data_IF_604732096084
#
_entry.id   IF_604732096084
#
_cell.length_a   1.000
_cell.length_b   1.000
_cell.length_c   1.000
_cell.angle_alpha   90.00
_cell.angle_beta   90.00
_cell.angle_gamma   90.00
#
_symmetry.space_group_name_H-M   'P 1'
#
loop_
_entity.id
_entity.type
_entity.pdbx_description
1 polymer ?
#
# COMPACT_ATOMS: atom_id res chain seq x y z
N UNK A 1 -42.92 -23.66 11.13
CA UNK A 1 -41.88 -22.13 11.09
C UNK A 1 -41.35 -22.74 9.90
N UNK A 2 -40.85 -22.43 8.62
CA UNK A 2 -40.00 -22.40 8.10
C UNK A 2 -39.07 -21.12 7.70
N UNK A 3 -38.09 -21.30 8.10
CA UNK A 3 -36.86 -20.38 8.37
C UNK A 3 -36.80 -19.08 7.05
N UNK A 4 -36.97 -18.18 7.41
CA UNK A 4 -37.03 -17.29 6.10
C UNK A 4 -35.55 -17.65 5.10
N UNK A 5 -35.61 -17.07 4.25
CA UNK A 5 -34.11 -17.57 2.59
C UNK A 5 -33.69 -16.14 3.56
N UNK A 6 -32.58 -16.49 3.90
CA UNK A 6 -31.43 -15.41 4.33
C UNK A 6 -30.95 -14.86 2.37
N UNK A 7 -31.00 -13.66 2.04
CA UNK A 7 -30.77 -13.10 0.86
C UNK A 7 -29.21 -13.89 0.48
N UNK A 8 -28.94 -14.36 -0.74
CA UNK A 8 -27.33 -14.61 -0.85
C UNK A 8 -26.57 -13.31 -1.25
N UNK A 9 -25.92 -12.98 -0.89
CA UNK A 9 -25.00 -11.57 -1.09
C UNK A 9 -24.16 -11.98 -2.44
N UNK A 10 -24.05 -11.00 -2.85
CA UNK A 10 -23.11 -11.75 -4.19
C UNK A 10 -21.88 -11.53 -4.07
N UNK A 11 -21.04 -12.43 -4.88
CA UNK A 11 -20.27 -13.07 -4.51
C UNK A 11 -18.94 -12.09 -4.51
N UNK A 12 -17.79 -12.30 -3.47
CA UNK A 12 -16.57 -11.43 -3.69
C UNK A 12 -15.95 -12.31 -4.24
N UNK A 13 -14.72 -11.82 -5.73
CA UNK A 13 -13.68 -12.01 -6.06
C UNK A 13 -12.37 -11.92 -5.83
N UNK A 14 -12.06 -11.16 -4.65
CA UNK A 14 -10.87 -10.88 -4.44
C UNK A 14 -10.66 -9.36 -3.88
N UNK A 15 -9.67 -8.72 -3.42
CA UNK A 15 -8.88 -7.28 -3.34
C UNK A 15 -9.08 -6.61 -4.19
N UNK A 16 -9.64 -5.87 -4.55
CA UNK A 16 -9.85 -4.62 -5.54
C UNK A 16 -8.86 -3.74 -5.57
N UNK A 17 -8.06 -3.10 -4.07
CA UNK A 17 -6.98 -2.32 -3.44
C UNK A 17 -6.82 -2.52 -2.37
N UNK A 18 -5.76 -2.32 -1.92
CA UNK A 18 -5.60 -2.29 -0.14
C UNK A 18 -4.95 -0.88 -0.13
N UNK A 19 -5.37 -0.08 0.69
CA UNK A 19 -4.93 1.23 1.09
C UNK A 19 -4.06 1.40 2.16
N UNK A 20 -3.31 1.95 2.20
CA UNK A 20 -2.30 2.73 3.52
C UNK A 20 -1.71 3.96 3.16
N UNK A 21 -1.67 4.64 4.57
CA UNK A 21 -1.25 6.07 4.90
C UNK A 21 0.44 6.19 4.51
N UNK A 22 1.16 6.57 4.37
CA UNK A 22 2.43 7.09 3.58
C UNK A 22 2.74 8.22 4.46
N UNK A 23 3.94 8.73 4.99
CA UNK A 23 4.29 9.33 5.98
C UNK A 23 4.66 10.74 4.96
N UNK A 24 4.50 10.44 3.34
CA UNK A 24 4.68 11.81 2.48
C UNK A 24 3.53 12.65 2.59
N UNK A 25 4.76 14.15 2.04
CA UNK A 25 4.02 15.18 1.69
C UNK A 25 3.55 14.75 0.32
N UNK A 26 2.93 15.87 -0.42
CA UNK A 26 2.89 15.88 -1.84
C UNK A 26 3.84 15.97 -2.82
N UNK A 27 4.99 16.75 -2.29
CA UNK A 27 6.28 16.98 -2.68
C UNK A 27 7.50 15.61 -2.28
N UNK A 28 6.99 15.23 -1.13
CA UNK A 28 7.74 13.90 -0.87
C UNK A 28 7.68 12.37 -1.67
N UNK A 29 6.40 12.61 -2.47
CA UNK A 29 5.86 11.69 -3.03
C UNK A 29 6.58 11.18 -4.15
N UNK A 30 7.69 11.17 -5.08
CA UNK A 30 8.20 10.96 -5.89
C UNK A 30 9.10 9.48 -5.22
N UNK A 31 9.65 9.65 -3.42
CA UNK A 31 10.62 9.12 -3.46
C UNK A 31 9.89 7.73 -3.13
N UNK A 32 8.44 7.67 -2.55
CA UNK A 32 7.54 6.34 -1.99
C UNK A 32 7.16 6.09 -3.93
N UNK A 33 6.89 6.56 -4.90
CA UNK A 33 6.50 6.34 -6.82
C UNK A 33 8.06 5.24 -6.95
N UNK A 34 9.19 6.14 -6.90
CA UNK A 34 10.74 5.53 -6.95
C UNK A 34 10.77 3.74 -6.62
N UNK A 35 10.18 3.99 -4.77
CA UNK A 35 10.81 2.87 -3.90
C UNK A 35 9.62 2.12 -4.62
N UNK A 36 8.46 2.05 -5.09
CA UNK A 36 7.26 1.46 -5.73
C UNK A 36 7.85 1.03 -7.38
N UNK A 37 8.23 1.64 -8.13
CA UNK A 37 8.38 1.25 -9.19
C UNK A 37 9.90 0.75 -9.42
N UNK A 38 11.15 1.17 -8.32
CA UNK A 38 12.42 0.78 -8.96
C UNK A 38 12.46 -0.65 -8.10
N UNK A 39 12.12 -0.92 -7.28
CA UNK A 39 12.54 -2.36 -6.51
C UNK A 39 11.28 -3.51 -6.80
N UNK A 40 9.86 -3.31 -6.59
CA UNK A 40 9.54 -4.31 -7.07
C UNK A 40 8.86 -4.81 -8.44
N UNK A 41 9.18 -3.45 -9.03
CA UNK A 41 8.40 -3.36 -10.48
C UNK A 41 7.09 -2.89 -10.60
N UNK A 42 6.62 -2.28 -9.47
CA UNK A 42 5.12 -2.31 -9.45
C UNK A 42 4.56 -0.72 -10.37
N UNK A 43 3.98 -0.72 -11.68
CA UNK A 43 4.01 0.40 -11.83
C UNK A 43 2.65 0.96 -11.37
N UNK A 44 3.35 2.94 -11.40
CA UNK A 44 1.79 3.71 -11.17
C UNK A 44 1.07 3.75 -12.22
N UNK A 45 -0.46 3.83 -12.39
CA UNK A 45 -1.22 3.77 -12.76
C UNK A 45 -2.16 5.21 -12.76
N UNK A 46 -2.11 5.16 -11.59
CA UNK A 46 -3.10 6.37 -10.89
C UNK A 46 -2.42 7.54 -9.52
N UNK A 47 -2.36 8.68 -9.76
CA UNK A 47 -2.47 9.61 -9.29
C UNK A 47 -2.92 10.76 -8.88
N UNK A 48 -3.37 11.17 -7.86
CA UNK A 48 -4.76 12.13 -7.81
C UNK A 48 -3.94 13.08 -6.40
N UNK A 49 -4.36 14.17 -6.53
CA UNK A 49 -3.69 15.40 -5.37
C UNK A 49 -5.07 15.86 -5.47
N UNK A 50 -4.79 16.34 -4.45
CA UNK A 50 -6.08 17.90 -3.52
C UNK A 50 -7.50 17.42 -3.93
N UNK A 51 -8.21 16.98 -3.32
CA UNK A 51 -9.36 17.12 -3.24
C UNK A 51 -10.60 16.37 -2.44
N UNK A 52 -11.51 16.32 -2.35
CA UNK A 52 -12.46 15.81 -1.36
C UNK A 52 -12.66 14.02 -1.23
N UNK A 53 -12.22 13.50 -0.50
CA UNK A 53 -12.42 12.14 -0.21
C UNK A 53 -13.68 11.64 -0.63
N UNK A 54 -13.91 10.75 -1.99
CA UNK A 54 -15.02 9.86 -2.32
C UNK A 54 -15.57 9.05 -1.11
N UNK A 55 -16.92 9.34 -0.64
CA UNK A 55 -18.28 8.60 0.15
C UNK A 55 -18.15 9.52 1.60
N UNK A 56 -16.60 10.45 2.15
CA UNK A 56 -16.87 10.66 3.03
C UNK A 56 -17.09 12.50 3.00
N UNK A 57 -16.56 12.87 1.68
CA UNK A 57 -16.92 14.49 1.82
C UNK A 57 -15.32 15.34 2.39
N UNK A 58 -14.64 14.69 3.04
CA UNK A 58 -13.75 15.30 3.76
C UNK A 58 -12.55 15.64 2.79
N UNK A 59 -11.99 17.18 2.38
CA UNK A 59 -11.22 17.85 2.37
C UNK A 59 -9.52 17.32 2.61
N UNK A 60 -9.24 16.51 1.95
CA UNK A 60 -7.96 15.86 2.05
C UNK A 60 -6.83 16.52 0.86
N UNK A 61 -5.93 17.75 1.81
CA UNK A 61 -4.96 18.01 1.06
C UNK A 61 -3.52 16.87 0.13
N UNK A 62 -3.87 15.93 0.18
CA UNK A 62 -3.25 14.69 -0.08
C UNK A 62 -2.88 14.25 -1.05
N UNK A 63 -2.43 13.52 -1.47
CA UNK A 63 -1.49 13.10 -2.41
C UNK A 63 -1.84 11.17 -2.43
N UNK A 64 -2.48 10.77 -3.32
CA UNK A 64 -2.91 9.20 -3.54
C UNK A 64 -2.54 8.39 -4.69
N UNK A 65 -1.74 7.50 -4.32
CA UNK A 65 -0.80 6.71 -5.42
C UNK A 65 -1.45 5.44 -5.40
N UNK A 66 -1.43 4.88 -6.76
CA UNK A 66 -1.57 3.64 -7.36
C UNK A 66 -0.76 3.17 -7.97
N UNK A 67 -0.24 1.49 -7.39
CA UNK A 67 0.25 0.79 -8.23
C UNK A 67 0.06 -0.43 -8.55
N UNK A 68 0.01 -0.83 -9.42
CA UNK A 68 -0.89 -2.12 -10.54
C UNK A 68 0.00 -3.12 -10.08
N UNK A 69 -0.66 -4.03 -9.22
CA UNK A 69 0.40 -5.65 -9.48
C UNK A 69 -0.86 -6.69 -10.87
N UNK A 70 0.30 -7.38 -11.13
CA UNK A 70 -0.26 -8.42 -12.52
C UNK A 70 -1.14 -8.81 -12.30
N UNK A 71 -2.29 -9.03 -11.07
CA UNK A 71 -3.53 -9.62 -11.16
C UNK A 71 -4.55 -8.11 -11.60
N UNK A 72 -4.26 -7.41 -11.47
CA UNK A 72 -5.16 -5.99 -11.73
C UNK A 72 -5.53 -5.15 -10.18
N UNK A 73 -5.44 -6.18 -9.16
CA UNK A 73 -5.36 -5.54 -8.20
C UNK A 73 -4.45 -3.94 -8.03
N UNK A 74 -4.55 -3.39 -6.54
CA UNK A 74 -3.64 -2.03 -6.56
C UNK A 74 -3.26 -2.36 -5.14
N UNK A 75 -2.03 -1.48 -4.81
CA UNK A 75 -1.77 -1.05 -3.50
C UNK A 75 -1.78 0.37 -3.86
N UNK A 76 -2.70 1.07 -2.59
CA UNK A 76 -2.93 2.64 -2.77
C UNK A 76 -2.12 3.37 -1.56
N UNK A 77 -1.73 4.20 -1.79
CA UNK A 77 -0.87 4.90 -0.81
C UNK A 77 -1.73 6.27 -0.68
N UNK A 78 -1.90 6.85 0.40
CA UNK A 78 -2.41 8.34 1.01
C UNK A 78 -1.26 9.29 2.04
N UNK A 79 -0.60 10.42 1.18
CA UNK A 79 0.19 10.98 1.97
C UNK A 79 -0.98 12.01 1.93
N UNK A 80 -1.01 12.37 3.76
CA UNK A 80 -2.08 13.69 4.14
C UNK A 80 -1.76 14.64 3.95
N UNK A 81 -0.31 14.70 3.69
CA UNK A 81 0.74 16.28 3.43
C UNK A 81 0.49 17.12 4.97
N UNK A 82 0.70 15.96 6.16
CA UNK A 82 1.24 16.29 7.39
C UNK A 82 2.55 15.87 7.41
N UNK A 83 3.32 15.04 6.84
CA UNK A 83 4.66 14.42 6.70
C UNK A 83 4.78 13.25 8.07
N UNK A 84 3.17 12.92 8.55
CA UNK A 84 3.23 11.82 9.54
C UNK A 84 3.00 10.91 9.28
N UNK A 85 3.37 9.27 9.54
CA UNK A 85 3.25 8.16 9.30
C UNK A 85 2.13 7.51 10.16
N UNK A 86 1.82 6.58 9.91
CA UNK A 86 0.80 5.69 10.81
C UNK A 86 1.23 5.39 12.18
N UNK A 87 0.71 5.48 13.02
CA UNK A 87 1.39 5.50 13.92
C UNK A 87 0.35 3.18 14.51
N UNK A 88 1.51 2.52 14.99
CA UNK A 88 0.91 1.37 15.41
C UNK A 88 -0.20 1.78 16.63
N UNK A 89 -1.59 0.67 15.94
CA UNK A 89 -2.36 1.04 16.87
C UNK A 89 -1.92 0.11 18.86
N UNK A 90 -2.40 1.17 19.83
CA UNK A 90 -1.87 0.95 20.66
C UNK A 90 -2.20 -0.41 21.64
N UNK A 91 -3.51 -0.77 21.06
CA UNK A 91 -4.27 -2.32 21.31
C UNK A 91 -3.62 -3.36 20.46
N UNK A 92 -2.93 -3.02 19.45
CA UNK A 92 -2.67 -4.43 18.57
C UNK A 92 -0.96 -4.55 18.32
N UNK A 93 -0.90 -5.94 18.73
CA UNK A 93 0.53 -6.44 18.51
C UNK A 93 1.52 -5.68 16.92
N UNK A 94 2.40 -5.64 16.88
CA UNK A 94 3.19 -5.15 15.47
C UNK A 94 2.97 -6.26 14.68
N UNK A 95 3.13 -7.11 15.01
CA UNK A 95 3.25 -8.00 13.96
C UNK A 95 1.54 -8.55 13.04
N UNK A 96 0.89 -7.73 13.38
CA UNK A 96 -0.58 -7.84 12.77
C UNK A 96 -0.90 -7.47 11.70
N UNK A 97 -0.72 -6.09 11.54
CA UNK A 97 -0.50 -5.02 10.89
C UNK A 97 0.08 -5.32 9.12
N UNK A 98 0.05 -6.20 8.31
CA UNK A 98 0.65 -6.57 7.69
C UNK A 98 0.11 -7.20 6.35
N UNK A 99 0.59 -7.01 5.10
CA UNK A 99 -0.35 -7.33 3.48
C UNK A 99 1.13 -8.08 3.31
N UNK A 100 0.57 -9.58 2.97
CA UNK A 100 1.48 -10.73 2.53
C UNK A 100 0.54 -10.38 0.66
N UNK A 101 1.48 -10.73 -0.20
CA UNK A 101 1.08 -10.71 -1.33
C UNK A 101 1.82 -11.68 -2.09
N UNK A 102 0.83 -12.82 -3.24
CA UNK A 102 1.15 -13.79 -3.83
C UNK A 102 2.70 -13.34 -4.86
N UNK A 103 3.66 -14.59 -5.39
CA UNK A 103 4.14 -13.83 -6.53
C UNK A 103 4.79 -15.12 -7.22
N UNK A 104 4.33 -14.86 -8.54
CA UNK A 104 4.70 -16.29 -9.45
C UNK A 104 6.06 -16.45 -9.62
N UNK A 105 6.96 -17.24 -8.72
CA UNK A 105 8.60 -17.45 -8.57
C UNK A 105 8.77 -18.82 -7.77
N UNK A 106 9.69 -19.10 -8.35
CA UNK A 106 10.70 -20.46 -8.01
C UNK A 106 11.63 -20.03 -6.47
N UNK A 107 11.11 -20.74 -6.01
CA UNK A 107 11.92 -20.29 -4.85
C UNK A 107 13.78 -19.59 -4.43
N UNK A 108 13.95 -19.93 -5.39
CA UNK A 108 15.23 -19.57 -6.00
C UNK A 108 15.50 -17.89 -6.58
N UNK A 109 14.56 -17.68 -6.94
CA UNK A 109 14.47 -16.19 -7.67
C UNK A 109 13.80 -15.85 -6.40
N UNK A 110 12.79 -15.97 -5.82
CA UNK A 110 11.96 -15.54 -4.01
C UNK A 110 13.39 -14.56 -3.15
N UNK A 111 13.93 -15.91 -3.40
CA UNK A 111 15.32 -15.91 -2.29
C UNK A 111 16.55 -14.34 -3.12
N UNK A 112 16.51 -14.44 -4.03
CA UNK A 112 17.21 -13.42 -4.75
C UNK A 112 17.05 -11.98 -4.79
N UNK A 113 15.32 -12.47 -5.10
CA UNK A 113 14.83 -11.05 -4.80
C UNK A 113 14.54 -9.97 -3.86
N UNK A 114 14.84 -11.46 -2.48
CA UNK A 114 15.02 -10.74 -0.76
C UNK A 114 16.40 -10.38 -0.68
N UNK A 115 17.33 -10.99 -1.30
CA UNK A 115 18.79 -10.12 -1.28
C UNK A 115 18.65 -9.21 -2.04
N UNK A 116 18.54 -9.04 -3.00
CA UNK A 116 18.27 -7.41 -3.84
C UNK A 116 17.82 -6.45 -3.00
N UNK A 117 16.55 -6.98 -2.18
CA UNK A 117 16.09 -5.92 -1.30
C UNK A 117 16.39 -5.83 0.25
N UNK A 118 17.57 -6.58 0.83
CA UNK A 118 18.47 -6.59 2.19
C UNK A 118 19.61 -5.50 1.36
N UNK A 119 20.00 -5.58 0.15
CA UNK A 119 21.23 -5.01 -0.16
C UNK A 119 20.84 -3.80 -0.38
N UNK A 120 20.18 -3.26 -1.15
CA UNK A 120 19.33 -1.96 -1.57
C UNK A 120 18.53 -0.98 -0.04
N UNK A 121 18.07 -2.02 1.20
CA UNK A 121 17.98 -1.61 2.04
C UNK A 121 18.84 -1.01 2.95
N UNK A 122 20.10 -1.78 2.84
CA UNK A 122 21.19 -1.16 3.72
C UNK A 122 22.17 0.33 3.07
N UNK A 123 21.72 0.21 2.03
CA UNK A 123 22.50 1.88 0.97
C UNK A 123 21.55 2.88 1.54
N UNK A 124 20.32 2.71 1.37
CA UNK A 124 19.64 4.15 1.83
C UNK A 124 18.18 3.86 2.64
N UNK A 125 17.95 2.65 2.75
CA UNK A 125 16.38 2.57 3.20
C UNK A 125 16.33 2.24 4.99
N UNK A 126 17.61 2.19 5.61
CA UNK A 126 16.79 2.17 6.95
C UNK A 126 16.63 3.87 7.55
N UNK A 127 17.05 4.60 7.08
CA UNK A 127 17.08 6.36 7.33
C UNK A 127 15.23 6.43 6.70
N UNK A 128 15.18 6.06 5.23
CA UNK A 128 13.91 6.25 4.65
C UNK A 128 12.75 5.24 4.77
N UNK A 129 13.11 4.59 5.35
CA UNK A 129 12.11 3.26 6.19
C UNK A 129 11.49 3.72 7.69
N UNK A 130 12.23 3.88 8.54
CA UNK A 130 11.93 4.56 9.68
C UNK A 130 11.84 6.54 9.49
N UNK A 131 11.74 6.56 8.44
CA UNK A 131 11.41 8.11 8.02
C UNK A 131 9.72 7.51 7.06
N UNK A 132 9.21 6.41 7.11
CA UNK A 132 8.11 5.64 6.28
C UNK A 132 6.72 5.22 7.70
N UNK A 133 7.84 5.25 8.54
CA UNK A 133 7.24 4.60 9.59
C UNK A 133 7.08 5.15 11.11
#
# INVERSE_FOLDING_TARGET
MTPAAVPHFVPIHGVRHFAWRCRDSEEDSEETRRFHEDLPGLPLVHRMEGGHVPGTGEYGPGMHLFFQMRGGSHIALFGLGDGAAALPSPNTPAWVNRIALRVDSALAELRAAKARWVEQRTADAMAAWMRAL
#
